data_IF_419542790883
#
_entry.id   IF_419542790883
#
_cell.length_a   1.000
_cell.length_b   1.000
_cell.length_c   1.000
_cell.angle_alpha   90.00
_cell.angle_beta   90.00
_cell.angle_gamma   90.00
#
_symmetry.space_group_name_H-M   'P 1'
#
loop_
_entity.id
_entity.type
_entity.pdbx_description
1 polymer ?
#
# COMPACT_ATOMS: atom_id res chain seq x y z
N UNK A 1 -8.99 29.45 -15.32
CA UNK A 1 -10.47 28.18 -15.53
C UNK A 1 -11.29 27.42 -14.07
N UNK A 2 -11.56 26.50 -14.32
CA UNK A 2 -12.12 26.07 -13.10
C UNK A 2 -10.91 25.37 -12.37
N UNK A 3 -10.50 24.93 -13.46
CA UNK A 3 -8.87 23.92 -12.55
C UNK A 3 -7.78 25.15 -11.60
N UNK A 4 -7.67 25.88 -11.90
CA UNK A 4 -6.83 26.68 -11.43
C UNK A 4 -7.51 27.10 -9.89
N UNK A 5 -8.95 27.37 -10.33
CA UNK A 5 -9.62 27.63 -8.83
C UNK A 5 -9.35 26.81 -7.86
N UNK A 6 -9.51 25.95 -8.61
CA UNK A 6 -9.55 24.26 -7.59
C UNK A 6 -8.39 24.09 -6.62
N UNK A 7 -7.41 24.27 -7.62
CA UNK A 7 -5.95 24.13 -7.54
C UNK A 7 -5.15 25.23 -6.14
N UNK A 8 -5.76 26.69 -6.76
CA UNK A 8 -5.71 27.55 -5.49
C UNK A 8 -6.80 27.13 -4.04
N UNK A 9 -7.20 26.91 -3.72
CA UNK A 9 -8.31 26.39 -2.93
C UNK A 9 -7.84 25.50 -2.34
N UNK A 10 -7.12 24.27 -2.81
CA UNK A 10 -6.47 22.97 -2.43
C UNK A 10 -4.88 23.55 -1.65
N UNK A 11 -4.48 24.19 -2.41
CA UNK A 11 -3.23 24.92 -1.88
C UNK A 11 -3.53 25.56 -0.76
N UNK A 12 -4.52 26.69 -0.81
CA UNK A 12 -5.43 27.26 0.82
C UNK A 12 -5.72 26.06 2.25
N UNK A 13 -6.43 25.24 1.38
CA UNK A 13 -6.82 24.18 2.61
C UNK A 13 -5.35 23.51 3.07
N UNK A 14 -4.45 24.08 2.32
CA UNK A 14 -3.26 22.92 3.21
C UNK A 14 -2.42 24.24 3.65
N UNK A 15 -2.73 25.38 3.79
CA UNK A 15 -2.19 26.30 4.56
C UNK A 15 -1.31 27.20 3.79
N UNK A 16 -1.42 27.34 2.11
CA UNK A 16 -0.29 27.85 1.89
C UNK A 16 -1.36 29.65 1.95
N UNK A 17 -0.59 30.78 1.34
CA UNK A 17 -1.59 31.93 0.92
C UNK A 17 -2.35 31.72 -0.37
N UNK A 18 -1.47 30.86 -1.29
CA UNK A 18 -1.75 30.42 -2.63
C UNK A 18 -1.03 29.97 -3.42
N UNK A 19 -1.18 29.88 -4.56
CA UNK A 19 -0.30 28.79 -5.65
C UNK A 19 1.05 29.58 -6.07
N UNK A 20 1.01 31.67 -6.30
CA UNK A 20 1.83 31.80 -6.51
C UNK A 20 2.72 32.23 -5.25
N UNK A 21 2.45 32.45 -4.05
CA UNK A 21 2.91 32.84 -2.64
C UNK A 21 3.69 30.99 -2.92
N UNK A 22 2.98 30.18 -3.35
CA UNK A 22 3.93 28.83 -2.65
C UNK A 22 5.02 28.92 -3.51
N UNK A 23 5.03 29.90 -4.91
CA UNK A 23 6.05 29.13 -6.28
C UNK A 23 5.52 27.68 -6.79
N UNK A 24 4.70 27.65 -7.02
CA UNK A 24 3.64 27.04 -8.02
C UNK A 24 3.66 27.76 -8.99
N UNK A 25 3.52 27.44 -10.53
CA UNK A 25 3.57 27.74 -12.03
C UNK A 25 2.29 27.09 -12.36
N UNK A 26 1.38 27.99 -12.99
CA UNK A 26 0.09 27.08 -13.20
C UNK A 26 0.52 26.96 -15.08
N UNK A 27 -0.27 26.31 -15.85
CA UNK A 27 -0.12 26.28 -17.04
C UNK A 27 1.55 26.36 -17.70
N UNK A 28 2.41 25.42 -17.18
CA UNK A 28 3.47 25.29 -17.29
C UNK A 28 3.97 25.10 -19.07
N UNK A 29 4.29 26.07 -19.83
CA UNK A 29 4.93 25.11 -21.17
C UNK A 29 5.88 23.77 -21.15
N UNK A 30 5.34 22.54 -21.64
CA UNK A 30 6.62 21.44 -21.26
C UNK A 30 7.26 21.48 -22.81
N UNK A 31 8.26 21.46 -23.26
CA UNK A 31 8.87 21.71 -24.70
C UNK A 31 9.25 19.89 -24.91
N UNK A 32 8.34 20.03 -26.22
CA UNK A 32 8.04 18.54 -27.52
C UNK A 32 9.14 18.61 -28.44
N UNK A 33 10.42 17.84 -28.51
CA UNK A 33 10.79 18.11 -29.66
C UNK A 33 10.31 17.57 -30.84
N UNK A 34 9.67 16.73 -30.67
CA UNK A 34 9.18 15.74 -31.72
C UNK A 34 7.72 15.68 -31.94
N UNK A 35 7.28 16.39 -31.35
CA UNK A 35 5.53 16.83 -31.64
C UNK A 35 5.15 18.46 -31.73
N UNK A 36 4.56 18.88 -33.02
CA UNK A 36 4.03 19.89 -33.77
C UNK A 36 2.59 20.02 -32.50
N UNK A 37 3.16 21.12 -31.74
CA UNK A 37 2.40 21.73 -30.74
C UNK A 37 2.83 22.45 -29.55
N UNK A 38 2.30 22.65 -28.79
CA UNK A 38 2.94 22.79 -27.37
C UNK A 38 2.12 22.40 -26.17
N UNK A 39 2.51 21.72 -25.52
CA UNK A 39 2.10 21.17 -24.15
C UNK A 39 2.12 22.07 -22.98
N UNK A 40 1.25 22.19 -21.89
CA UNK A 40 1.38 22.79 -20.89
C UNK A 40 0.76 22.06 -19.88
N UNK A 41 1.28 21.85 -18.52
CA UNK A 41 1.28 20.97 -17.44
C UNK A 41 0.44 22.36 -16.67
N UNK A 42 -1.34 22.03 -16.25
CA UNK A 42 -1.81 22.43 -14.98
C UNK A 42 -0.85 23.00 -14.25
N UNK A 43 0.25 22.54 -13.01
CA UNK A 43 0.46 23.12 -12.16
C UNK A 43 1.69 22.30 -12.23
N UNK A 44 3.14 22.74 -11.98
CA UNK A 44 4.37 22.88 -11.44
C UNK A 44 4.36 23.41 -10.40
N UNK A 45 5.14 22.23 -9.47
CA UNK A 45 5.97 23.15 -7.85
C UNK A 45 6.87 22.54 -7.74
N UNK A 46 8.52 22.90 -8.13
CA UNK A 46 9.39 22.53 -8.13
C UNK A 46 9.97 22.40 -6.95
N UNK A 47 10.77 21.31 -6.21
CA UNK A 47 10.79 20.37 -6.60
C UNK A 47 9.51 19.08 -5.93
N UNK A 48 8.51 19.59 -5.87
CA UNK A 48 7.59 18.84 -4.67
C UNK A 48 6.52 18.44 -5.86
N UNK A 49 5.72 19.11 -6.41
CA UNK A 49 4.44 18.40 -6.89
C UNK A 49 4.40 18.33 -8.35
N UNK A 50 3.74 17.99 -9.41
CA UNK A 50 3.32 18.43 -10.41
C UNK A 50 1.94 17.73 -10.39
N UNK A 51 0.76 18.55 -10.79
CA UNK A 51 -0.45 18.17 -10.64
C UNK A 51 -0.65 18.49 -12.06
N UNK A 52 -1.69 17.42 -12.41
CA UNK A 52 -2.64 17.33 -13.85
C UNK A 52 -4.18 17.21 -13.47
N UNK A 53 -4.58 18.30 -14.20
CA UNK A 53 -6.09 18.40 -13.96
C UNK A 53 -7.00 17.19 -15.38
N UNK A 54 -7.90 16.80 -14.71
CA UNK A 54 -8.62 15.99 -15.78
C UNK A 54 -10.24 16.81 -15.66
N UNK A 55 -11.00 16.17 -16.55
CA UNK A 55 -12.55 16.49 -16.25
C UNK A 55 -13.44 15.49 -15.48
N UNK A 56 -13.97 15.68 -14.62
CA UNK A 56 -14.73 15.37 -13.64
C UNK A 56 -15.30 14.48 -14.60
N UNK A 57 -15.26 13.05 -13.25
CA UNK A 57 -15.54 11.99 -13.77
C UNK A 57 -14.67 10.91 -15.28
N UNK A 58 -13.90 11.55 -15.48
CA UNK A 58 -12.74 10.72 -15.99
C UNK A 58 -11.93 10.02 -15.26
N UNK A 59 -11.98 8.76 -15.97
CA UNK A 59 -10.51 7.49 -15.40
C UNK A 59 -9.26 8.11 -15.89
N UNK A 60 -8.66 8.24 -14.46
CA UNK A 60 -7.45 8.97 -14.11
C UNK A 60 -6.71 8.09 -14.98
N UNK A 61 -6.45 6.50 -14.76
CA UNK A 61 -5.64 5.78 -15.01
C UNK A 61 -5.05 5.36 -16.76
N UNK A 62 -5.85 6.32 -17.53
CA UNK A 62 -5.73 6.33 -18.93
C UNK A 62 -4.41 7.84 -18.86
N UNK A 63 -4.28 8.66 -18.25
CA UNK A 63 -3.79 10.19 -18.37
C UNK A 63 -2.26 9.91 -17.51
N UNK A 64 -1.49 8.68 -16.88
CA UNK A 64 -0.40 8.46 -16.15
C UNK A 64 0.40 8.38 -17.21
N UNK A 65 0.40 8.27 -18.43
CA UNK A 65 1.31 7.99 -19.38
C UNK A 65 2.10 10.02 -19.92
N UNK A 66 0.62 10.62 -20.10
CA UNK A 66 0.69 12.15 -20.69
C UNK A 66 1.16 12.83 -19.05
N UNK A 67 1.75 12.50 -17.99
CA UNK A 67 1.73 12.80 -16.54
C UNK A 67 3.28 12.40 -16.76
N UNK A 68 3.68 11.16 -16.56
CA UNK A 68 4.94 10.91 -16.93
C UNK A 68 5.97 11.66 -18.25
N UNK A 69 5.08 11.96 -19.08
CA UNK A 69 6.52 12.59 -20.64
C UNK A 69 6.32 13.40 -19.99
N UNK A 70 5.31 14.35 -19.19
CA UNK A 70 5.63 16.22 -18.56
C UNK A 70 6.51 15.84 -17.79
N UNK A 71 6.41 15.36 -16.42
CA UNK A 71 7.70 15.26 -15.36
C UNK A 71 8.95 14.78 -16.16
N UNK A 72 9.37 13.92 -16.94
CA UNK A 72 10.37 13.29 -17.55
C UNK A 72 11.38 14.72 -18.01
N UNK A 73 10.34 15.72 -18.59
CA UNK A 73 10.65 16.75 -19.56
C UNK A 73 11.08 18.06 -18.27
N UNK A 74 10.85 17.86 -17.29
CA UNK A 74 10.87 18.95 -16.22
C UNK A 74 12.65 19.07 -15.49
N UNK A 75 13.28 19.40 -16.35
CA UNK A 75 14.31 19.34 -15.83
C UNK A 75 15.09 21.25 -15.88
N UNK A 76 16.17 21.07 -14.96
CA UNK A 76 16.37 20.44 -13.65
C UNK A 76 15.18 20.80 -12.96
N UNK A 77 15.15 19.70 -11.66
CA UNK A 77 14.01 20.18 -10.79
C UNK A 77 13.09 19.24 -10.60
N UNK A 78 13.07 18.01 -11.36
CA UNK A 78 11.67 17.40 -11.30
C UNK A 78 11.30 17.05 -9.61
N UNK A 79 9.49 16.92 -9.83
CA UNK A 79 9.34 17.17 -9.19
C UNK A 79 9.35 15.55 -8.41
N UNK A 80 8.80 15.68 -6.97
CA UNK A 80 9.06 14.15 -6.63
C UNK A 80 7.83 13.30 -6.68
N UNK A 81 6.42 14.34 -6.23
CA UNK A 81 5.00 13.94 -6.57
C UNK A 81 4.97 14.14 -8.14
N UNK A 82 3.56 13.04 -8.28
CA UNK A 82 2.82 13.54 -9.19
C UNK A 82 1.15 12.96 -8.84
N UNK A 83 0.57 13.93 -9.12
CA UNK A 83 -0.79 13.98 -9.50
C UNK A 83 -1.94 14.06 -10.00
N UNK A 84 -2.56 13.29 -10.38
CA UNK A 84 -3.63 13.24 -11.25
C UNK A 84 -5.03 13.25 -10.68
N UNK A 85 -5.98 14.28 -11.25
CA UNK A 85 -6.94 15.00 -10.42
C UNK A 85 -8.19 15.31 -10.90
N UNK A 86 -9.29 14.72 -10.78
CA UNK A 86 -10.35 15.33 -11.83
C UNK A 86 -11.47 15.79 -10.83
N UNK A 87 -11.18 16.64 -9.75
CA UNK A 87 -11.95 17.29 -9.38
C UNK A 87 -12.53 16.14 -8.00
N UNK A 88 -13.00 15.17 -8.67
CA UNK A 88 -13.24 13.75 -7.55
C UNK A 88 -12.02 12.94 -6.66
N UNK A 89 -11.67 13.03 -7.55
CA UNK A 89 -10.37 12.01 -7.35
C UNK A 89 -8.76 12.69 -6.92
N UNK A 90 -8.07 11.99 -6.36
CA UNK A 90 -6.41 12.49 -6.67
C UNK A 90 -5.55 10.89 -6.77
N UNK A 91 -5.16 10.31 -7.66
CA UNK A 91 -4.20 9.43 -7.67
C UNK A 91 -2.86 10.04 -7.57
N UNK A 92 -1.96 9.55 -6.52
CA UNK A 92 -0.95 10.47 -6.05
C UNK A 92 -0.18 9.12 -6.77
N UNK A 93 1.19 9.87 -6.76
CA UNK A 93 2.75 8.86 -7.33
C UNK A 93 3.53 9.45 -6.55
N UNK A 94 4.73 8.80 -6.16
CA UNK A 94 6.05 9.11 -5.75
C UNK A 94 6.97 8.67 -6.74
N UNK A 95 7.28 9.21 -7.72
CA UNK A 95 7.98 9.12 -8.58
C UNK A 95 9.68 8.72 -8.22
N UNK A 96 10.21 8.87 -6.62
CA UNK A 96 11.70 8.29 -6.15
C UNK A 96 11.22 6.94 -5.63
N UNK A 97 10.55 6.19 -5.29
CA UNK A 97 10.22 5.14 -4.34
C UNK A 97 9.18 3.85 -5.45
N UNK A 98 7.83 4.76 -6.07
CA UNK A 98 7.02 3.71 -7.17
C UNK A 98 6.75 5.01 -7.83
N UNK A 99 7.14 4.13 -9.36
CA UNK A 99 6.50 5.08 -10.54
C UNK A 99 5.46 4.14 -11.51
N UNK A 100 5.69 3.44 -11.64
CA UNK A 100 4.47 2.17 -12.10
C UNK A 100 2.96 2.28 -11.41
N UNK A 101 2.71 2.69 -10.17
CA UNK A 101 1.30 2.30 -9.34
C UNK A 101 1.28 4.14 -8.82
N UNK A 102 -0.16 4.13 -8.55
CA UNK A 102 -0.10 5.20 -7.34
C UNK A 102 0.02 4.61 -5.95
N UNK A 103 0.67 5.54 -5.09
CA UNK A 103 1.21 4.70 -3.44
C UNK A 103 0.01 5.61 -2.86
N UNK A 104 -0.74 6.60 -3.94
CA UNK A 104 -2.36 6.36 -2.97
C UNK A 104 -3.34 6.44 -3.87
N UNK A 105 -4.40 6.43 -3.83
CA UNK A 105 -6.16 7.06 -4.36
C UNK A 105 -7.21 7.15 -3.20
N UNK A 106 -7.36 8.47 -3.73
CA UNK A 106 -8.68 9.03 -2.37
C UNK A 106 -9.28 9.91 -3.30
N UNK A 107 -10.61 10.02 -2.43
CA UNK A 107 -11.45 11.13 -3.05
C UNK A 107 -11.35 12.14 -2.04
N UNK A 108 -11.99 13.23 -2.68
CA UNK A 108 -12.06 14.78 -2.73
C UNK A 108 -13.26 14.28 -1.14
N UNK A 109 -14.07 13.74 -0.99
CA UNK A 109 -14.25 13.38 0.09
C UNK A 109 -13.70 13.04 1.64
N UNK A 110 -12.83 11.67 1.09
CA UNK A 110 -11.59 11.31 2.07
C UNK A 110 -10.75 12.47 2.55
N UNK A 111 -10.75 13.21 1.40
CA UNK A 111 -9.41 14.16 2.18
C UNK A 111 -9.54 14.83 3.23
N UNK A 112 -10.35 15.36 3.97
CA UNK A 112 -10.03 15.77 5.29
C UNK A 112 -9.61 14.44 6.47
N UNK A 113 -10.37 13.06 6.33
CA UNK A 113 -9.39 12.00 7.12
C UNK A 113 -8.47 11.51 6.75
N UNK A 114 -7.75 11.67 5.70
CA UNK A 114 -6.37 11.53 4.67
C UNK A 114 -6.13 12.55 4.27
N UNK A 115 -5.70 13.95 4.77
CA UNK A 115 -4.99 15.10 4.49
C UNK A 115 -3.85 14.79 4.17
N UNK A 116 -2.99 13.77 4.79
CA UNK A 116 -1.87 12.47 4.81
C UNK A 116 -1.63 12.82 4.05
N UNK A 117 -1.89 12.11 2.77
CA UNK A 117 -1.66 11.45 1.41
C UNK A 117 -1.24 12.84 0.79
N UNK A 118 -1.46 13.82 1.12
CA UNK A 118 -1.21 15.42 0.24
C UNK A 118 -0.05 16.25 1.30
N UNK A 119 0.38 15.83 2.56
CA UNK A 119 0.97 16.31 3.55
C UNK A 119 2.26 17.08 2.58
N UNK A 120 2.74 17.27 1.71
CA UNK A 120 3.47 17.73 0.98
C UNK A 120 3.14 19.32 0.05
N UNK A 121 2.14 19.40 -0.06
CA UNK A 121 1.37 20.62 0.32
C UNK A 121 1.59 21.97 1.13
N UNK A 122 1.63 21.57 2.58
CA UNK A 122 1.68 22.10 3.39
C UNK A 122 3.19 23.19 3.58
N UNK A 123 2.80 24.21 4.30
CA UNK A 123 4.15 25.37 3.84
C UNK A 123 5.64 24.84 4.16
N UNK A 124 5.57 23.96 5.68
CA UNK A 124 6.24 23.54 6.52
C UNK A 124 6.11 21.90 5.68
N UNK A 125 6.99 21.16 4.43
CA UNK A 125 6.36 20.50 4.35
C UNK A 125 7.25 18.70 5.03
N UNK A 126 5.75 18.36 5.07
CA UNK A 126 5.74 17.06 6.39
C UNK A 126 6.08 15.69 5.28
N UNK A 127 6.47 14.90 5.91
CA UNK A 127 6.21 13.69 5.17
C UNK A 127 4.77 12.79 5.02
N UNK A 128 4.14 12.34 3.69
CA UNK A 128 3.55 12.12 3.18
C UNK A 128 3.13 10.78 4.01
N UNK A 129 2.23 10.62 4.59
CA UNK A 129 1.78 8.96 4.88
C UNK A 129 0.40 8.57 3.69
N UNK A 130 0.73 7.37 2.90
CA UNK A 130 0.32 6.79 1.55
C UNK A 130 -0.19 5.53 2.13
N UNK A 131 -1.48 5.10 1.65
CA UNK A 131 -2.52 3.95 1.69
C UNK A 131 -1.60 2.77 0.74
N UNK A 132 -1.12 2.92 0.10
CA UNK A 132 -0.96 2.01 -0.96
C UNK A 132 1.16 2.26 -1.29
N UNK A 133 1.81 2.61 -0.08
CA UNK A 133 3.24 2.41 -0.27
C UNK A 133 3.52 1.13 0.27
N UNK A 134 3.87 0.75 -0.99
CA UNK A 134 4.30 -0.75 -0.86
C UNK A 134 5.44 -0.34 -0.06
N UNK A 135 6.36 0.37 -0.09
CA UNK A 135 7.83 0.08 1.09
C UNK A 135 7.64 0.03 2.45
N UNK A 136 6.31 1.40 2.82
CA UNK A 136 5.91 1.46 4.13
C UNK A 136 5.12 0.14 4.43
N UNK A 137 4.31 -0.59 3.35
CA UNK A 137 3.22 -1.42 3.84
C UNK A 137 4.45 -2.60 4.09
N UNK A 138 5.33 -2.87 2.87
CA UNK A 138 6.49 -3.60 3.27
C UNK A 138 7.34 -4.16 4.70
N UNK A 139 7.62 -2.55 5.05
CA UNK A 139 8.48 -2.53 6.31
C UNK A 139 7.54 -2.50 7.52
N UNK A 140 6.25 -2.46 7.66
CA UNK A 140 5.50 -2.69 8.79
C UNK A 140 4.79 -4.00 8.95
N UNK A 141 4.60 -4.32 7.70
CA UNK A 141 4.63 -6.24 7.73
C UNK A 141 5.64 -6.78 8.55
N UNK A 142 7.18 -6.59 7.77
CA UNK A 142 8.34 -6.94 8.67
C UNK A 142 8.31 -6.79 9.94
N UNK A 143 8.28 -6.04 10.63
CA UNK A 143 8.24 -5.35 11.82
C UNK A 143 7.21 -5.78 12.59
N UNK A 144 6.16 -6.23 11.98
CA UNK A 144 4.58 -6.93 12.63
C UNK A 144 5.80 -8.70 13.31
N UNK A 145 5.81 -9.15 11.84
CA UNK A 145 6.34 -10.75 11.48
C UNK A 145 7.78 -10.31 12.45
N UNK A 146 8.38 -9.57 12.68
CA UNK A 146 9.78 -9.85 13.51
C UNK A 146 8.73 -9.74 15.46
N UNK A 147 7.74 -8.79 15.20
CA UNK A 147 7.20 -8.53 16.75
C UNK A 147 6.82 -9.95 16.94
N UNK A 148 6.11 -10.75 16.43
CA UNK A 148 5.43 -12.09 16.77
C UNK A 148 6.35 -12.94 17.05
N UNK A 149 7.79 -13.11 16.37
CA UNK A 149 8.58 -14.03 16.13
C UNK A 149 9.60 -13.81 17.87
N UNK A 150 9.97 -12.50 18.34
CA UNK A 150 10.19 -11.86 19.40
C UNK A 150 9.44 -12.63 20.47
N UNK A 151 8.20 -11.95 20.43
CA UNK A 151 6.87 -12.77 21.41
C UNK A 151 7.16 -14.33 21.56
N UNK A 152 6.91 -15.31 20.67
CA UNK A 152 7.12 -16.08 20.92
C UNK A 152 8.36 -16.56 21.60
N UNK A 153 9.80 -16.67 20.91
CA UNK A 153 10.90 -16.61 21.52
C UNK A 153 10.58 -16.46 23.22
N UNK A 154 10.03 -15.19 23.13
CA UNK A 154 10.33 -14.64 24.48
C UNK A 154 9.49 -15.32 25.79
N UNK A 155 8.39 -16.02 24.76
CA UNK A 155 7.59 -16.98 25.70
C UNK A 155 8.28 -18.32 25.56
N UNK A 156 9.55 -18.51 25.28
CA UNK A 156 9.96 -20.20 25.42
C UNK A 156 9.76 -20.60 24.52
N UNK A 157 9.32 -20.30 23.24
CA UNK A 157 8.78 -21.33 22.26
C UNK A 157 10.64 -21.27 21.59
N UNK A 158 11.20 -22.61 20.94
CA UNK A 158 12.00 -23.23 20.54
C UNK A 158 12.46 -21.89 19.13
N UNK A 159 13.62 -21.63 19.01
CA UNK A 159 13.57 -20.58 17.38
C UNK A 159 13.46 -20.90 16.19
N UNK A 160 13.42 -22.36 15.66
CA UNK A 160 13.54 -22.68 14.64
C UNK A 160 12.00 -22.76 14.76
N UNK A 161 11.31 -23.66 15.66
CA UNK A 161 9.66 -23.55 15.72
C UNK A 161 8.82 -22.07 15.51
N UNK A 162 9.86 -21.36 16.39
CA UNK A 162 9.13 -19.76 16.11
C UNK A 162 9.08 -19.28 14.36
N UNK A 163 9.94 -19.60 13.86
CA UNK A 163 10.33 -18.99 12.83
C UNK A 163 9.89 -19.85 11.57
N UNK A 164 9.77 -20.97 11.62
CA UNK A 164 8.90 -21.62 10.94
C UNK A 164 7.25 -21.71 11.11
N UNK A 165 6.72 -21.40 12.31
CA UNK A 165 5.40 -21.11 12.26
C UNK A 165 5.15 -19.38 11.89
N UNK A 166 5.76 -18.78 12.10
CA UNK A 166 6.09 -16.97 11.53
C UNK A 166 5.87 -17.21 9.84
N UNK A 167 6.74 -18.08 9.17
CA UNK A 167 6.88 -18.37 7.71
C UNK A 167 5.32 -19.02 7.01
N UNK A 168 4.98 -20.65 8.26
CA UNK A 168 3.89 -20.18 7.67
C UNK A 168 2.62 -19.71 7.71
N UNK A 169 2.51 -19.15 8.84
CA UNK A 169 1.37 -17.90 8.66
C UNK A 169 1.69 -16.89 7.81
N UNK A 170 2.98 -16.71 7.51
CA UNK A 170 3.08 -15.73 6.66
C UNK A 170 2.30 -16.03 5.15
N UNK A 171 3.28 -17.68 5.06
CA UNK A 171 2.61 -17.91 3.43
C UNK A 171 1.04 -18.47 3.43
N UNK A 172 0.41 -18.67 4.19
CA UNK A 172 -0.90 -18.59 4.00
C UNK A 172 -1.58 -17.55 4.07
N UNK A 173 -1.51 -16.42 4.88
CA UNK A 173 -2.09 -15.34 4.12
C UNK A 173 -1.63 -15.08 2.63
N UNK A 174 -0.52 -14.97 2.74
CA UNK A 174 -0.33 -14.81 0.95
C UNK A 174 -1.17 -15.85 0.09
N UNK A 175 -1.06 -16.68 0.36
CA UNK A 175 -1.99 -17.81 -0.23
C UNK A 175 -3.67 -16.81 0.01
N UNK A 176 -4.08 -16.89 0.70
CA UNK A 176 -5.29 -16.43 1.13
C UNK A 176 -5.45 -14.99 0.26
N UNK A 177 -4.96 -14.08 0.10
CA UNK A 177 -4.64 -12.88 -0.99
C UNK A 177 -4.28 -13.23 -2.07
N UNK A 178 -3.70 -14.31 -2.74
CA UNK A 178 -3.84 -14.60 -4.05
C UNK A 178 -4.94 -15.35 -5.02
N UNK A 179 -5.24 -15.65 -3.84
CA UNK A 179 -6.93 -16.54 -3.94
C UNK A 179 -6.79 -17.73 -4.20
N UNK A 180 -5.57 -18.64 -3.58
CA UNK A 180 -5.36 -19.96 -3.62
C UNK A 180 -5.64 -20.46 -1.81
N UNK A 181 -6.28 -20.02 -1.33
CA UNK A 181 -7.16 -20.22 0.18
C UNK A 181 -8.49 -19.39 -0.07
N UNK A 182 -9.31 -19.62 0.34
CA UNK A 182 -10.42 -19.02 0.61
C UNK A 182 -10.47 -17.88 1.48
N UNK A 183 -11.33 -17.14 1.40
CA UNK A 183 -10.83 -15.26 1.24
C UNK A 183 -11.50 -15.77 2.63
N UNK A 184 -10.68 -14.61 3.54
CA UNK A 184 -10.99 -14.90 5.01
C UNK A 184 -10.48 -16.12 6.28
N UNK A 185 -10.48 -16.97 5.69
CA UNK A 185 -9.99 -18.22 5.75
C UNK A 185 -8.91 -18.13 7.21
N UNK A 186 -7.71 -17.98 6.68
CA UNK A 186 -6.74 -17.76 7.66
C UNK A 186 -7.01 -16.27 8.90
N UNK A 187 -7.64 -15.26 8.63
CA UNK A 187 -7.89 -14.29 8.70
C UNK A 187 -8.90 -14.55 9.95
N UNK A 188 -10.24 -15.22 9.67
CA UNK A 188 -11.08 -15.96 10.73
C UNK A 188 -10.84 -16.87 11.57
N UNK A 189 -9.94 -17.82 11.26
CA UNK A 189 -8.98 -18.76 12.37
C UNK A 189 -8.55 -17.71 13.27
N UNK A 190 -7.46 -16.90 12.69
CA UNK A 190 -6.80 -15.65 13.71
C UNK A 190 -7.55 -15.16 14.58
N UNK A 191 -8.53 -14.59 14.35
CA UNK A 191 -10.17 -14.07 15.43
C UNK A 191 -10.48 -15.10 16.08
N UNK A 192 -10.61 -16.44 15.42
CA UNK A 192 -11.09 -17.49 16.45
C UNK A 192 -10.20 -17.72 17.59
N UNK A 193 -8.57 -18.00 17.68
CA UNK A 193 -7.62 -17.98 18.44
C UNK A 193 -7.91 -17.22 19.65
N UNK A 194 -8.55 -17.48 20.68
CA UNK A 194 -8.71 -16.61 21.90
C UNK A 194 -7.67 -17.46 22.81
N UNK A 195 -7.31 -18.08 22.71
CA UNK A 195 -6.51 -19.00 23.78
C UNK A 195 -4.94 -19.60 23.08
N UNK A 196 -3.88 -19.87 23.61
CA UNK A 196 -2.82 -20.92 23.13
C UNK A 196 -3.35 -22.06 22.30
N UNK A 197 -4.16 -22.38 22.79
CA UNK A 197 -4.56 -23.91 22.47
C UNK A 197 -5.50 -23.72 21.10
N UNK A 198 -6.11 -22.41 20.99
CA UNK A 198 -6.96 -22.77 19.80
C UNK A 198 -5.93 -22.40 18.67
N UNK A 199 -4.76 -21.55 18.89
CA UNK A 199 -3.55 -21.41 17.71
C UNK A 199 -2.95 -22.80 17.43
N UNK A 200 -2.73 -23.98 18.46
CA UNK A 200 -2.13 -24.77 17.99
C UNK A 200 -3.04 -26.18 17.36
N UNK A 201 -4.41 -25.60 17.40
CA UNK A 201 -5.58 -26.53 16.87
C UNK A 201 -5.59 -26.47 16.13
N UNK A 202 -5.93 -24.82 15.77
CA UNK A 202 -7.03 -24.35 14.05
C UNK A 202 -5.48 -23.78 13.46
N UNK A 203 -4.49 -23.16 13.63
CA UNK A 203 -3.51 -23.38 12.90
C UNK A 203 -2.60 -24.30 12.50
N UNK A 204 -2.17 -25.07 13.23
CA UNK A 204 -1.62 -26.44 13.22
C UNK A 204 -2.52 -27.15 12.51
N UNK A 205 -3.67 -27.23 12.32
CA UNK A 205 -4.64 -28.21 11.52
C UNK A 205 -4.88 -27.61 9.97
N UNK A 206 -4.66 -26.55 9.92
CA UNK A 206 -4.56 -25.49 8.40
C UNK A 206 -3.28 -25.88 7.76
N UNK A 207 -2.37 -26.09 8.57
CA UNK A 207 -0.63 -26.55 8.28
C UNK A 207 -0.58 -27.87 7.45
N UNK A 208 -1.26 -29.09 8.79
CA UNK A 208 -1.53 -30.18 8.09
C UNK A 208 -2.72 -30.42 6.84
N UNK A 209 -3.75 -29.32 6.30
CA UNK A 209 -4.28 -29.68 4.99
C UNK A 209 -3.28 -29.01 4.16
N UNK A 210 -2.86 -27.74 4.33
CA UNK A 210 -2.01 -27.40 3.05
C UNK A 210 -0.69 -28.22 2.87
N UNK A 211 -0.40 -28.89 4.04
CA UNK A 211 1.02 -30.55 3.94
C UNK A 211 -0.16 -32.05 3.00
N UNK A 212 -1.26 -31.78 3.35
CA UNK A 212 -2.27 -32.91 2.91
C UNK A 212 -2.35 -33.15 1.11
N UNK A 213 -1.49 -34.31 0.39
CA UNK A 213 -1.82 -34.31 -0.83
C UNK A 213 -3.30 -34.09 -1.31
N UNK A 214 -3.61 -33.49 -2.45
CA UNK A 214 -4.71 -33.34 -3.36
C UNK A 214 -5.77 -32.32 -2.23
N UNK A 215 -6.96 -32.12 -2.63
CA UNK A 215 -7.76 -31.19 -1.72
C UNK A 215 -8.57 -31.69 -0.97
N UNK A 216 -8.32 -30.69 0.45
CA UNK A 216 -9.15 -31.14 1.42
C UNK A 216 -10.86 -31.54 1.36
N UNK A 217 -11.06 -33.35 1.71
CA UNK A 217 -12.83 -33.12 0.91
C UNK A 217 -13.74 -32.87 1.90
N UNK A 218 -13.23 -32.34 3.21
CA UNK A 218 -14.59 -31.60 3.98
C UNK A 218 -13.84 -31.33 4.95
N UNK A 219 -14.72 -30.76 6.38
CA UNK A 219 -14.68 -30.21 7.08
C UNK A 219 -14.01 -28.86 7.47
N UNK A 220 -13.65 -27.96 8.17
CA UNK A 220 -13.24 -26.66 7.91
C UNK A 220 -12.58 -26.32 6.78
N UNK A 221 -11.62 -27.00 6.84
CA UNK A 221 -10.20 -26.59 5.49
C UNK A 221 -11.07 -27.14 4.12
N UNK A 222 -12.20 -27.42 4.04
CA UNK A 222 -12.84 -28.02 2.64
C UNK A 222 -12.30 -27.50 1.56
N UNK A 223 -11.34 -28.14 0.48
CA UNK A 223 -10.77 -26.83 -0.94
C UNK A 223 -9.25 -26.60 -0.48
N UNK A 224 -9.24 -26.58 0.88
CA UNK A 224 -7.32 -26.11 0.55
C UNK A 224 -6.88 -27.19 0.24
N UNK A 225 -6.19 -27.05 -0.65
CA UNK A 225 -5.11 -27.72 -2.01
C UNK A 225 -4.38 -27.96 -0.94
N UNK A 226 -2.96 -28.74 -1.64
CA UNK A 226 -1.34 -28.90 -1.67
C UNK A 226 -0.77 -28.20 -1.24
N UNK A 227 0.29 -27.80 -1.09
CA UNK A 227 1.48 -26.49 -1.06
C UNK A 227 2.85 -27.30 -1.39
N UNK A 228 2.99 -27.86 -2.82
CA UNK A 228 4.02 -28.67 -2.53
C UNK A 228 5.35 -27.25 -2.53
N UNK A 229 6.23 -27.85 -1.34
CA UNK A 229 7.49 -26.84 -1.13
C UNK A 229 8.19 -27.41 -0.32
N UNK A 230 8.15 -28.14 1.11
CA UNK A 230 8.49 -28.59 2.16
C UNK A 230 8.39 -27.66 3.18
N UNK A 231 7.98 -26.45 3.23
CA UNK A 231 7.77 -25.39 3.82
C UNK A 231 7.02 -26.11 5.14
N UNK A 232 5.36 -26.79 4.70
CA UNK A 232 4.62 -27.80 5.39
C UNK A 232 4.30 -28.74 5.60
N UNK A 233 5.86 -29.47 5.06
CA UNK A 233 6.59 -31.24 5.49
C UNK A 233 6.46 -31.05 6.72
N UNK A 234 6.54 -30.14 7.77
CA UNK A 234 6.45 -30.17 9.58
C UNK A 234 5.58 -29.29 9.46
N UNK A 235 4.51 -29.81 10.03
CA UNK A 235 3.61 -28.40 10.53
C UNK A 235 3.78 -27.86 11.86
N UNK A 236 4.29 -26.54 11.91
CA UNK A 236 4.30 -25.98 12.92
C UNK A 236 3.68 -25.57 14.40
N UNK A 237 2.99 -26.24 15.45
CA UNK A 237 2.48 -26.20 16.72
C UNK A 237 3.21 -25.71 17.79
N UNK A 238 2.30 -24.19 18.15
CA UNK A 238 3.06 -23.59 19.41
C UNK A 238 2.24 -24.25 20.42
N UNK A 239 2.92 -24.86 21.31
CA UNK A 239 2.09 -25.43 22.26
C UNK A 239 2.24 -24.09 23.07
N UNK A 240 0.68 -24.75 24.17
CA UNK A 240 0.50 -23.24 24.93
C UNK A 240 1.81 -23.45 25.73
N UNK A 241 1.94 -21.82 26.30
CA UNK A 241 2.87 -21.47 27.54
C UNK A 241 2.24 -22.43 28.89
N UNK A 242 3.27 -23.42 29.52
CA UNK A 242 3.14 -24.28 30.80
C UNK A 242 2.96 -23.14 31.65
N UNK A 243 1.96 -22.42 32.96
CA UNK A 243 1.89 -22.27 34.10
C UNK A 243 3.34 -22.42 34.47
N UNK A 244 3.86 -21.08 34.63
CA UNK A 244 4.91 -21.36 35.54
C UNK A 244 4.94 -22.06 36.72
N UNK A 245 5.37 -22.62 37.60
CA UNK A 245 4.91 -23.30 38.67
C UNK A 245 5.11 -22.30 39.73
#
# INVERSE_FOLDING_TARGET
GEAQIFLDHLFQAFGQQGLKEAGATLEMRIKRPDAKGTAFADLVWKPVVLIEMKKRGEDLSKHYRQAFDYWVRLVPGRPRYVVLCNFDEFWVYDFETQMDSPVDCLTLADLPHRYGALAFLFPTPEKPVFGNDHEAVTRDAADRLATCFNKLVARGVDRSLAQRFTLQILVALFSEDIGLLEQYLVAGLLDDCKSPSDSYDLLGSLFDAMNTPGKTAGGRFKGVDYFDGGLFATPARIEPAMPSA
#
